data_IF_793223604480
#
_entry.id   IF_793223604480
#
_cell.length_a   1.000
_cell.length_b   1.000
_cell.length_c   1.000
_cell.angle_alpha   90.00
_cell.angle_beta   90.00
_cell.angle_gamma   90.00
#
_symmetry.space_group_name_H-M   'P 1'
#
loop_
_entity.id
_entity.type
_entity.pdbx_description
1 polymer ?
#
# COMPACT_ATOMS: atom_id res chain seq x y z
N UNK A 1 6.58 -1.35 2.63
CA UNK A 1 5.50 0.06 2.11
C UNK A 1 6.14 1.28 3.34
N UNK A 2 6.33 0.85 4.60
CA UNK A 2 6.84 1.79 5.77
C UNK A 2 8.55 2.09 5.50
N UNK A 3 9.20 1.11 5.45
CA UNK A 3 11.10 2.00 5.46
C UNK A 3 11.35 2.23 3.81
N UNK A 4 10.41 2.15 3.09
CA UNK A 4 10.57 3.47 1.92
C UNK A 4 10.19 4.54 1.07
N UNK A 5 9.29 4.51 2.31
CA UNK A 5 8.55 6.09 2.30
C UNK A 5 9.37 7.46 2.86
N UNK A 6 9.12 8.36 2.62
CA UNK A 6 9.83 9.71 2.91
C UNK A 6 9.52 9.94 4.48
N UNK A 7 8.50 9.71 4.73
CA UNK A 7 7.64 10.22 5.99
C UNK A 7 7.08 9.36 6.74
N UNK A 8 6.87 9.14 7.80
CA UNK A 8 6.18 7.96 8.55
C UNK A 8 5.46 9.13 10.00
N UNK A 9 3.78 8.72 9.96
CA UNK A 9 3.39 8.85 10.74
C UNK A 9 3.49 8.15 12.27
N UNK A 10 3.40 8.36 13.29
CA UNK A 10 2.76 7.14 13.88
C UNK A 10 4.18 5.93 14.24
N UNK A 11 5.68 6.82 13.70
CA UNK A 11 6.84 5.98 13.89
C UNK A 11 7.58 5.99 15.37
N UNK A 12 8.04 5.20 15.33
CA UNK A 12 9.29 5.41 16.64
C UNK A 12 9.89 6.54 16.54
N UNK A 13 10.89 7.25 17.52
CA UNK A 13 11.70 8.20 17.26
C UNK A 13 13.02 7.79 16.68
N UNK A 14 13.68 6.93 16.79
CA UNK A 14 14.55 6.33 16.08
C UNK A 14 13.97 5.99 14.59
N UNK A 15 13.12 5.81 13.90
CA UNK A 15 12.26 5.27 12.94
C UNK A 15 13.20 5.88 11.68
N UNK A 16 14.18 4.93 10.69
CA UNK A 16 14.31 5.27 9.77
C UNK A 16 14.04 5.08 8.49
N UNK A 17 14.19 5.72 7.71
CA UNK A 17 14.01 5.48 6.07
C UNK A 17 14.64 5.51 5.54
N UNK A 18 14.36 4.81 4.30
CA UNK A 18 15.24 4.68 2.51
C UNK A 18 14.68 5.62 2.13
N UNK A 19 13.74 6.76 1.86
CA UNK A 19 13.36 7.69 1.07
C UNK A 19 13.35 7.56 -0.23
N UNK A 20 13.10 6.13 -0.77
CA UNK A 20 12.69 5.70 -2.08
C UNK A 20 11.42 6.32 -3.11
N UNK A 21 10.45 6.64 -2.33
CA UNK A 21 9.61 6.83 -2.99
C UNK A 21 8.66 7.68 -1.98
N UNK A 22 8.45 9.05 -2.58
CA UNK A 22 7.63 10.36 -1.84
C UNK A 22 6.19 10.02 -1.77
N UNK A 23 6.13 9.31 -0.27
CA UNK A 23 4.72 9.36 0.37
C UNK A 23 4.76 9.36 1.70
N UNK A 24 3.78 9.50 2.46
CA UNK A 24 3.73 9.86 3.75
C UNK A 24 2.97 8.78 4.30
N UNK A 25 3.40 7.67 5.24
CA UNK A 25 2.63 6.91 5.77
C UNK A 25 2.37 6.57 7.09
N UNK A 26 0.99 6.47 7.24
CA UNK A 26 0.61 6.18 8.82
C UNK A 26 0.68 4.93 9.63
N UNK A 27 1.41 4.80 10.31
CA UNK A 27 1.43 3.16 10.97
C UNK A 27 0.22 2.56 11.50
N UNK A 28 -0.18 1.29 11.54
CA UNK A 28 -1.23 0.59 12.06
C UNK A 28 -2.65 0.92 12.08
N UNK A 29 -2.96 1.80 10.83
CA UNK A 29 -3.83 2.98 10.67
C UNK A 29 -5.51 2.54 10.72
N UNK A 30 -5.65 1.35 10.17
CA UNK A 30 -7.08 0.65 10.59
C UNK A 30 -7.30 0.15 12.45
N UNK A 31 -6.52 0.68 13.47
CA UNK A 31 -6.58 0.11 14.75
C UNK A 31 -6.01 -0.81 15.20
N UNK A 32 -6.61 -1.00 16.53
CA UNK A 32 -5.57 -1.73 17.59
C UNK A 32 -6.34 -3.39 17.16
N UNK A 33 -5.16 -4.21 17.01
CA UNK A 33 -4.72 -5.66 17.18
C UNK A 33 -5.57 -6.64 16.52
N UNK A 34 -6.80 -6.45 16.28
CA UNK A 34 -7.62 -7.79 16.16
C UNK A 34 -8.34 -7.82 14.31
N UNK A 35 -8.28 -6.89 13.93
CA UNK A 35 -8.36 -6.70 12.57
C UNK A 35 -7.21 -7.13 11.82
N UNK A 36 -6.69 -7.94 11.52
CA UNK A 36 -6.17 -8.93 9.73
C UNK A 36 -7.66 -8.89 9.09
N UNK A 37 -7.99 -8.33 8.18
CA UNK A 37 -8.86 -8.05 7.01
C UNK A 37 -9.16 -8.60 5.87
N UNK A 38 -9.56 -9.01 4.90
CA UNK A 38 -9.50 -8.90 3.69
C UNK A 38 -10.63 -7.81 2.61
N UNK A 39 -9.83 -7.42 1.73
CA UNK A 39 -10.55 -6.93 0.91
C UNK A 39 -10.66 -6.62 -0.27
N UNK A 40 -11.88 -7.02 -1.14
CA UNK A 40 -11.75 -6.63 -2.53
C UNK A 40 -11.23 -5.47 -3.34
N UNK A 41 -10.17 -5.25 -4.21
CA UNK A 41 -9.52 -4.18 -4.49
C UNK A 41 -9.81 -4.18 -6.00
N UNK A 42 -10.60 -3.19 -6.47
CA UNK A 42 -10.18 -2.81 -7.73
C UNK A 42 -8.95 -2.02 -8.60
N UNK A 43 -7.93 -2.82 -9.68
CA UNK A 43 -6.83 -2.09 -9.50
C UNK A 43 -6.34 -2.40 -11.37
N UNK A 44 -7.21 -1.65 -11.65
CA UNK A 44 -7.21 -1.35 -13.01
C UNK A 44 -6.15 -1.28 -14.13
N UNK A 45 -4.88 -0.86 -13.35
CA UNK A 45 -3.71 -1.20 -14.58
C UNK A 45 -3.06 -2.72 -14.48
N UNK A 46 -3.38 -3.73 -13.50
CA UNK A 46 -3.55 -4.71 -13.23
C UNK A 46 -4.12 -5.56 -13.89
N UNK A 47 -5.45 -5.86 -13.55
CA UNK A 47 -6.57 -6.93 -14.27
C UNK A 47 -7.90 -5.62 -13.76
N UNK A 48 -9.33 -6.25 -14.61
CA UNK A 48 -10.36 -5.59 -14.20
C UNK A 48 -11.14 -6.50 -13.49
N UNK A 49 -10.79 -7.87 -13.09
CA UNK A 49 -10.92 -8.14 -12.24
C UNK A 49 -10.99 -7.78 -10.89
N UNK A 50 -11.69 -7.75 -9.21
CA UNK A 50 -11.12 -7.93 -8.34
C UNK A 50 -9.99 -8.48 -7.47
N UNK A 51 -9.09 -7.81 -6.79
CA UNK A 51 -7.78 -9.10 -6.17
C UNK A 51 -8.20 -9.22 -4.29
N UNK A 52 -8.67 -10.37 -4.07
CA UNK A 52 -8.12 -10.57 -2.61
C UNK A 52 -7.30 -9.95 -2.19
N UNK A 53 -7.22 -8.54 -1.68
CA UNK A 53 -5.81 -8.03 -0.43
C UNK A 53 -6.23 -8.25 0.82
N UNK A 54 -5.29 -9.28 1.65
CA UNK A 54 -4.95 -9.53 2.89
C UNK A 54 -4.49 -8.17 3.33
N UNK A 55 -5.06 -7.56 4.58
CA UNK A 55 -4.22 -7.00 5.55
C UNK A 55 -4.06 -7.15 6.78
N UNK A 56 -2.86 -6.97 7.24
CA UNK A 56 -2.34 -7.26 8.71
C UNK A 56 -1.64 -6.16 9.55
N UNK A 57 -2.42 -5.76 10.53
CA UNK A 57 -1.93 -4.59 10.99
C UNK A 57 -1.05 -3.49 10.22
N UNK A 58 -1.86 -3.14 8.96
CA UNK A 58 -1.59 -2.52 8.19
C UNK A 58 -1.47 -1.26 7.98
N UNK A 59 -0.34 -0.76 7.12
CA UNK A 59 -0.16 1.18 7.25
C UNK A 59 -1.41 1.52 5.92
N UNK A 60 -1.45 2.65 6.14
CA UNK A 60 -2.32 3.41 4.39
C UNK A 60 -1.45 4.41 4.46
N UNK A 61 -1.78 5.10 2.99
CA UNK A 61 -0.32 6.76 2.34
C UNK A 61 -1.58 7.36 2.96
N UNK A 62 -0.99 8.01 3.80
CA UNK A 62 -1.60 9.36 4.18
C UNK A 62 -1.79 10.72 2.80
N UNK A 63 -0.49 10.86 2.59
CA UNK A 63 -0.03 11.86 1.25
C UNK A 63 0.40 11.44 -0.04
N UNK A 64 0.63 11.27 -1.20
CA UNK A 64 1.24 10.98 -2.05
C UNK A 64 1.42 12.14 -2.76
N UNK A 65 3.08 12.09 -3.47
CA UNK A 65 3.69 13.32 -4.09
C UNK A 65 3.63 13.14 -5.02
N UNK A 66 4.28 13.95 -5.50
CA UNK A 66 3.96 14.54 -7.50
C UNK A 66 4.16 13.60 -8.46
N UNK A 67 5.26 12.80 -8.22
CA UNK A 67 5.58 11.76 -9.33
C UNK A 67 5.23 10.45 -8.68
N UNK A 68 4.30 10.19 -7.26
CA UNK A 68 3.99 8.94 -7.08
C UNK A 68 2.49 8.75 -7.46
N UNK A 69 2.48 7.39 -8.53
CA UNK A 69 0.56 7.03 -8.73
C UNK A 69 -0.26 5.79 -7.96
N UNK A 70 -1.01 6.43 -7.06
CA UNK A 70 -2.29 5.55 -6.71
C UNK A 70 -2.32 4.29 -7.94
N UNK A 71 -2.43 3.43 -7.29
CA UNK A 71 -2.82 1.95 -8.13
C UNK A 71 -3.90 1.66 -7.52
N UNK A 72 -4.41 1.58 -6.32
CA UNK A 72 -5.52 0.89 -5.30
C UNK A 72 -5.86 1.81 -4.68
N UNK A 73 -7.02 1.94 -4.05
CA UNK A 73 -7.09 2.89 -3.06
C UNK A 73 -8.12 2.59 -2.15
N UNK A 74 -8.66 2.29 -0.92
CA UNK A 74 -9.60 1.76 0.30
C UNK A 74 -10.20 2.95 0.75
N UNK A 75 -11.81 2.72 1.09
CA UNK A 75 -12.32 3.43 1.90
C UNK A 75 -12.60 3.31 3.38
N UNK A 76 -12.16 3.88 4.16
CA UNK A 76 -12.34 3.68 5.57
C UNK A 76 -13.97 3.83 6.15
N UNK A 77 -13.86 2.99 7.03
CA UNK A 77 -15.76 3.32 7.93
C UNK A 77 -16.03 5.28 7.57
N UNK A 78 -15.08 5.65 8.08
CA UNK A 78 -15.22 7.08 8.10
C UNK A 78 -15.56 7.70 6.81
N UNK A 79 -15.95 7.28 5.85
CA UNK A 79 -15.58 7.83 4.13
C UNK A 79 -14.39 8.55 3.67
N UNK A 80 -13.24 8.18 4.73
CA UNK A 80 -11.46 8.81 4.02
C UNK A 80 -11.20 8.00 3.26
N UNK A 81 -11.05 8.28 1.73
CA UNK A 81 -10.04 7.27 1.01
C UNK A 81 -8.53 7.72 1.07
N UNK A 82 -7.62 6.24 1.24
CA UNK A 82 -6.61 6.07 1.77
C UNK A 82 -5.84 5.02 0.66
N UNK A 83 -5.02 5.71 -0.43
CA UNK A 83 -3.77 4.88 -0.63
C UNK A 83 -3.29 3.53 -0.34
N UNK A 84 -3.83 2.15 -1.16
CA UNK A 84 -3.12 1.12 -0.37
C UNK A 84 -2.32 0.57 -1.30
N UNK A 85 -1.91 0.26 -3.16
CA UNK A 85 -1.03 0.18 -3.59
C UNK A 85 -0.56 1.54 -4.30
N UNK A 86 0.82 1.55 -4.55
CA UNK A 86 0.97 2.75 -5.49
C UNK A 86 2.58 2.47 -5.44
N UNK A 87 2.89 3.38 -7.11
CA UNK A 87 4.22 3.09 -7.52
C UNK A 87 4.82 4.53 -7.56
N UNK A 88 6.06 4.65 -8.17
CA UNK A 88 7.22 5.79 -8.38
C UNK A 88 8.41 4.45 -8.60
N UNK A 89 8.92 5.30 -10.27
CA UNK A 89 9.40 4.97 -11.51
C UNK A 89 9.71 3.21 -10.92
N UNK A 90 11.02 2.82 -10.75
CA UNK A 90 11.10 1.05 -10.23
C UNK A 90 10.57 0.84 -8.75
N UNK A 91 9.73 1.58 -8.29
CA UNK A 91 9.70 1.22 -6.94
C UNK A 91 8.00 0.93 -7.05
N UNK A 92 7.34 -0.12 -6.09
CA UNK A 92 5.91 -0.44 -6.08
C UNK A 92 5.74 -0.90 -4.63
N UNK A 93 4.91 -0.26 -3.95
CA UNK A 93 4.58 -0.23 -2.60
C UNK A 93 3.09 -1.00 -2.39
N UNK A 94 3.03 -1.98 -1.32
CA UNK A 94 1.59 -2.01 -0.81
C UNK A 94 1.48 -1.95 0.64
N UNK A 95 0.06 -2.03 0.81
CA UNK A 95 -0.29 -2.18 2.30
C UNK A 95 -1.04 -3.36 2.83
N UNK A 96 -1.39 -4.47 1.43
CA UNK A 96 -1.68 -5.80 1.76
C UNK A 96 -0.66 -6.27 0.99
N UNK A 97 -0.86 -8.03 1.69
CA UNK A 97 -0.04 -8.96 1.56
C UNK A 97 -0.16 -9.86 0.35
N UNK A 98 -0.02 -9.69 -0.97
CA UNK A 98 -0.47 -10.30 -2.03
C UNK A 98 0.10 -11.63 -2.38
N UNK A 99 1.36 -11.99 -1.30
CA UNK A 99 1.92 -13.28 -1.26
C UNK A 99 1.40 -14.02 -0.25
N UNK A 100 0.10 -13.81 0.37
CA UNK A 100 -0.24 -14.48 1.02
C UNK A 100 -1.79 -14.75 0.28
N UNK A 101 -1.74 -14.54 -0.70
CA UNK A 101 -3.12 -14.77 -1.92
C UNK A 101 -2.22 -15.91 -2.80
N UNK A 102 -2.89 -16.76 -3.22
CA UNK A 102 -2.56 -17.69 -4.11
C UNK A 102 -2.98 -16.95 -6.23
N UNK A 103 -2.65 -15.75 -5.54
CA UNK A 103 -2.61 -14.40 -6.79
C UNK A 103 -1.46 -13.67 -7.21
N UNK A 104 -1.15 -14.20 -8.35
CA UNK A 104 0.10 -13.78 -8.94
C UNK A 104 0.80 -12.39 -9.75
N UNK A 105 -0.71 -11.69 -9.70
CA UNK A 105 -1.16 -10.76 -10.53
C UNK A 105 -0.36 -9.46 -10.22
N UNK A 106 0.02 -9.45 -8.96
CA UNK A 106 0.60 -8.02 -8.62
C UNK A 106 1.96 -8.48 -8.19
N UNK A 107 2.61 -9.44 -8.00
CA UNK A 107 3.66 -9.90 -8.92
C UNK A 107 4.36 -10.00 -10.04
N UNK A 108 3.56 -10.60 -11.00
CA UNK A 108 3.79 -10.03 -12.65
C UNK A 108 3.72 -8.73 -12.99
N UNK A 109 3.31 -8.11 -12.61
CA UNK A 109 2.73 -6.65 -12.54
C UNK A 109 3.89 -5.70 -12.19
N UNK A 110 4.88 -6.10 -10.93
CA UNK A 110 6.05 -5.85 -10.38
C UNK A 110 7.13 -6.09 -11.80
N UNK A 111 7.33 -7.16 -12.41
CA UNK A 111 8.16 -8.26 -12.83
C UNK A 111 7.90 -7.18 -14.74
N UNK A 112 6.44 -7.31 -14.56
CA UNK A 112 6.55 -6.41 -16.44
C UNK A 112 6.74 -4.98 -16.33
N UNK A 113 6.48 -4.36 -15.19
CA UNK A 113 6.17 -2.77 -15.62
C UNK A 113 6.91 -2.09 -14.59
N UNK A 114 7.81 -2.55 -13.58
CA UNK A 114 8.77 -1.86 -12.51
C UNK A 114 9.91 -2.08 -12.38
N UNK A 115 9.89 -3.43 -13.14
CA UNK A 115 11.41 -3.95 -13.27
C UNK A 115 11.94 -3.89 -14.89
#
# INVERSE_FOLDING_TARGET
>A
MILLANKIIDGTSDQETLEVIDITVKRNAFGRQVDSFEQELLIPEIDDQPFDAIFIRAPWIEKIGVDVKSLADLTTVGGKVHSVLARSKSVLVSSFHPELTGDLRVHRYFIDKIC
#
